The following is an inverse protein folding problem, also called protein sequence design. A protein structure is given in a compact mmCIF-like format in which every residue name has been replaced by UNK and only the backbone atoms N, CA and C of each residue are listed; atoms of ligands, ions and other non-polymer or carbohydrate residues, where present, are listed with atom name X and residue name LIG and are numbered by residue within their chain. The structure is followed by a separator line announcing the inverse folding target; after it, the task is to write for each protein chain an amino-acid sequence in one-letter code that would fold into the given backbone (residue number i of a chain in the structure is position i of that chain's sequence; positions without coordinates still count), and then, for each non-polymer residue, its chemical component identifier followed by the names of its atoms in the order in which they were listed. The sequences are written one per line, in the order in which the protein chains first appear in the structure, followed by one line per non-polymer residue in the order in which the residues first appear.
data_IF_459893505098
#
_entry.id   IF_459893505098
#
_cell.length_a   1.000
_cell.length_b   1.000
_cell.length_c   1.000
_cell.angle_alpha   90.00
_cell.angle_beta   90.00
_cell.angle_gamma   90.00
#
_symmetry.space_group_name_H-M   'P 1'
#
loop_
_entity.id
_entity.type
_entity.pdbx_description
1 polymer ?
#
# COMPACT_ATOMS: atom_id res chain seq x y z
N UNK A 1 24.32 -21.67 59.05
CA UNK A 1 25.53 -21.58 59.29
C UNK A 1 25.23 -21.32 57.96
N UNK A 2 25.83 -19.81 56.95
CA UNK A 2 26.18 -18.50 57.43
C UNK A 2 26.03 -17.57 56.59
N UNK A 3 25.06 -16.23 56.21
CA UNK A 3 25.47 -15.11 55.86
C UNK A 3 24.86 -15.25 54.62
N UNK A 4 23.75 -14.90 53.99
CA UNK A 4 23.75 -13.21 54.27
C UNK A 4 24.39 -12.30 53.12
N UNK A 5 23.82 -11.77 51.93
CA UNK A 5 23.95 -9.92 51.29
C UNK A 5 23.02 -9.81 50.15
N UNK A 6 22.03 -9.26 49.94
CA UNK A 6 21.40 -8.41 49.20
C UNK A 6 22.56 -6.96 48.88
N UNK A 7 22.90 -6.74 47.48
CA UNK A 7 22.69 -5.07 47.34
C UNK A 7 21.71 -4.66 46.23
N UNK A 8 20.63 -4.15 46.50
CA UNK A 8 20.25 -2.63 46.71
C UNK A 8 20.69 -2.00 44.97
N UNK A 9 19.26 -1.16 44.78
CA UNK A 9 18.92 0.04 43.78
C UNK A 9 20.38 0.66 43.46
N UNK A 10 20.38 0.91 41.74
CA UNK A 10 20.55 2.26 42.27
C UNK A 10 20.41 2.27 40.18
N UNK A 11 18.72 3.76 39.82
CA UNK A 11 18.88 3.91 38.54
C UNK A 11 19.69 5.47 38.81
N UNK A 12 20.01 5.33 37.45
CA UNK A 12 21.01 7.19 37.29
C UNK A 12 19.85 7.50 36.30
N UNK A 13 19.37 8.96 36.68
CA UNK A 13 19.04 10.07 35.85
C UNK A 13 18.62 10.08 34.39
N UNK A 14 17.15 10.86 34.34
CA UNK A 14 16.86 11.35 33.05
C UNK A 14 17.75 13.04 33.11
N UNK A 15 18.86 13.04 31.91
CA UNK A 15 18.93 14.02 31.62
C UNK A 15 18.26 14.44 30.89
N UNK A 16 17.57 15.98 31.20
CA UNK A 16 16.66 16.85 30.14
C UNK A 16 17.67 17.77 29.96
N UNK A 17 17.99 17.70 28.37
CA UNK A 17 18.13 18.78 27.58
C UNK A 17 17.33 20.41 27.41
N UNK A 18 17.62 20.38 27.63
CA UNK A 18 17.14 22.03 27.62
C UNK A 18 17.45 22.39 25.70
N UNK A 19 16.33 22.59 25.10
CA UNK A 19 16.48 23.56 23.68
C UNK A 19 16.48 25.06 23.92
N UNK A 20 17.60 25.65 22.91
CA UNK A 20 17.65 26.72 22.69
C UNK A 20 16.99 27.32 21.67
N UNK A 21 16.00 28.90 22.02
CA UNK A 21 15.47 29.53 21.25
C UNK A 21 15.38 30.06 20.21
N UNK A 22 14.30 29.95 18.82
CA UNK A 22 13.98 30.51 17.54
C UNK A 22 14.49 31.49 17.57
N UNK A 23 15.71 32.33 16.82
CA UNK A 23 15.39 33.86 16.38
C UNK A 23 14.70 33.88 14.98
N UNK A 24 14.03 34.51 15.73
CA UNK A 24 13.41 35.25 14.29
C UNK A 24 14.07 36.44 13.66
N UNK A 25 14.34 36.67 12.75
CA UNK A 25 14.22 37.42 11.71
C UNK A 25 13.78 38.05 10.59
N UNK A 26 13.07 39.53 11.32
CA UNK A 26 11.86 40.16 10.64
C UNK A 26 12.77 40.68 9.15
N UNK A 27 12.57 40.58 7.79
CA UNK A 27 12.82 41.03 6.70
C UNK A 27 11.10 42.18 6.34
N UNK A 28 11.83 43.36 6.61
CA UNK A 28 11.13 44.67 6.21
C UNK A 28 11.59 45.34 4.87
N UNK A 29 10.48 45.10 3.80
CA UNK A 29 10.57 45.54 2.71
C UNK A 29 9.89 46.50 2.28
N UNK A 30 10.12 47.77 2.26
CA UNK A 30 9.48 49.21 2.42
C UNK A 30 8.98 49.63 0.92
N UNK A 31 7.45 49.83 0.71
CA UNK A 31 6.94 50.31 -0.47
C UNK A 31 7.30 51.71 -0.53
N UNK A 32 7.47 51.27 -2.52
CA UNK A 32 7.57 52.66 -3.21
C UNK A 32 6.67 52.71 -3.97
N UNK A 33 5.49 53.70 -3.85
CA UNK A 33 4.51 54.44 -4.89
C UNK A 33 5.18 54.89 -5.66
N UNK A 34 4.75 55.19 -7.03
CA UNK A 34 4.92 55.77 -7.76
C UNK A 34 3.80 55.72 -9.13
N UNK A 35 2.47 56.91 -8.92
CA UNK A 35 1.53 56.68 -9.49
C UNK A 35 1.68 58.41 -10.54
N UNK A 36 1.17 57.88 -12.04
CA UNK A 36 0.99 59.12 -12.95
C UNK A 36 -0.28 58.76 -13.49
N UNK A 37 -1.06 59.54 -13.63
CA UNK A 37 -2.80 59.51 -14.69
C UNK A 37 -2.07 59.85 -15.72
N UNK A 38 -2.47 60.15 -16.84
CA UNK A 38 -2.81 61.14 -17.92
C UNK A 38 -4.46 60.57 -18.75
N UNK A 39 -5.45 61.45 -19.41
CA UNK A 39 -6.72 60.52 -19.17
C UNK A 39 -6.90 61.38 -20.86
N UNK A 40 -7.65 60.38 -21.64
CA UNK A 40 -9.02 60.64 -22.70
C UNK A 40 -8.24 60.98 -24.11
N UNK A 41 -9.63 61.13 -25.05
CA UNK A 41 -10.62 60.67 -25.39
C UNK A 41 -11.04 59.81 -26.07
N UNK A 42 -12.57 59.20 -25.70
CA UNK A 42 -13.96 58.82 -26.30
C UNK A 42 -14.06 57.90 -26.99
N UNK A 43 -15.10 56.61 -26.73
CA UNK A 43 -16.62 56.77 -27.73
C UNK A 43 -15.94 55.77 -29.04
N UNK A 44 -16.35 54.54 -29.21
CA UNK A 44 -17.87 53.73 -29.87
C UNK A 44 -17.27 52.44 -29.30
N UNK A 45 -18.15 51.84 -28.76
CA UNK A 45 -18.92 50.34 -29.28
C UNK A 45 -19.99 50.47 -30.58
N UNK A 46 -20.11 49.36 -31.39
CA UNK A 46 -21.41 48.92 -30.79
C UNK A 46 -21.17 46.98 -30.79
N UNK A 47 -21.93 46.50 -29.94
CA UNK A 47 -23.18 45.41 -29.10
C UNK A 47 -22.53 44.44 -30.64
N UNK A 48 -21.72 43.01 -29.68
CA UNK A 48 -22.52 41.70 -30.07
C UNK A 48 -22.48 40.83 -28.75
N UNK A 49 -23.64 40.63 -28.91
CA UNK A 49 -24.45 39.74 -27.46
C UNK A 49 -23.21 38.38 -27.06
N UNK A 50 -22.65 38.14 -26.58
CA UNK A 50 -22.18 36.61 -25.64
C UNK A 50 -23.16 36.50 -24.55
N UNK A 51 -24.11 35.58 -24.88
CA UNK A 51 -25.09 34.18 -24.12
C UNK A 51 -24.53 33.77 -22.67
N UNK A 52 -25.49 34.22 -21.99
CA UNK A 52 -25.27 33.64 -20.52
C UNK A 52 -24.71 32.08 -20.41
N UNK A 53 -23.85 31.53 -21.12
CA UNK A 53 -23.11 30.25 -21.19
C UNK A 53 -21.99 30.69 -21.38
N UNK A 54 -21.29 31.51 -21.28
CA UNK A 54 -20.00 31.73 -21.62
C UNK A 54 -19.35 32.54 -20.21
N UNK A 55 -19.21 32.06 -18.98
CA UNK A 55 -19.43 32.69 -18.21
C UNK A 55 -18.54 31.68 -16.60
N UNK A 56 -17.99 30.52 -17.32
CA UNK A 56 -17.69 29.51 -16.67
C UNK A 56 -16.75 28.49 -17.06
N UNK A 57 -15.42 29.34 -17.23
CA UNK A 57 -13.80 28.93 -18.25
C UNK A 57 -13.03 29.79 -18.26
N UNK A 58 -12.91 30.59 -17.88
CA UNK A 58 -11.61 31.65 -18.02
C UNK A 58 -10.76 32.36 -16.38
N UNK A 59 -10.93 30.99 -15.89
CA UNK A 59 -10.58 31.65 -13.95
C UNK A 59 -9.96 30.14 -13.47
N UNK A 60 -10.21 29.03 -13.74
CA UNK A 60 -9.12 28.14 -13.31
C UNK A 60 -8.04 27.58 -14.54
N UNK A 61 -7.01 27.56 -14.15
CA UNK A 61 -5.69 26.79 -14.32
C UNK A 61 -6.51 25.62 -14.83
N UNK A 62 -6.56 24.80 -15.69
CA UNK A 62 -6.99 23.59 -16.09
C UNK A 62 -6.01 22.96 -15.87
N UNK A 63 -4.90 23.00 -15.92
CA UNK A 63 -3.61 22.80 -16.32
C UNK A 63 -3.17 22.11 -14.71
N UNK A 64 -4.06 22.48 -13.73
CA UNK A 64 -3.21 22.71 -12.23
C UNK A 64 -4.54 21.67 -11.82
N UNK A 65 -5.55 21.91 -12.16
CA UNK A 65 -6.83 20.80 -11.81
C UNK A 65 -6.14 19.18 -12.41
N UNK A 66 -5.49 19.41 -13.86
CA UNK A 66 -5.23 18.15 -14.23
C UNK A 66 -4.23 17.66 -13.58
N UNK A 67 -3.02 17.90 -13.19
CA UNK A 67 -2.19 17.61 -12.35
C UNK A 67 -2.62 16.79 -10.91
N UNK A 68 -3.51 16.88 -10.51
CA UNK A 68 -4.40 16.02 -9.24
C UNK A 68 -4.61 14.54 -9.35
N UNK A 69 -4.78 14.43 -10.78
CA UNK A 69 -5.60 13.24 -10.55
C UNK A 69 -4.71 11.80 -11.57
N UNK A 70 -3.61 12.23 -11.95
CA UNK A 70 -2.91 10.92 -12.43
C UNK A 70 -2.39 9.68 -11.48
N UNK A 71 -3.12 9.66 -10.10
CA UNK A 71 -3.11 8.65 -9.52
C UNK A 71 -2.09 7.41 -9.99
N UNK A 72 -2.86 6.99 -11.54
CA UNK A 72 -1.96 5.88 -12.46
C UNK A 72 -0.64 6.03 -12.99
N UNK A 73 0.12 6.95 -12.35
CA UNK A 73 1.86 6.88 -12.75
C UNK A 73 2.87 6.71 -11.32
N UNK A 74 2.24 6.16 -10.69
CA UNK A 74 2.92 5.44 -9.36
C UNK A 74 3.86 4.75 -10.36
N UNK A 75 5.32 4.45 -10.62
CA UNK A 75 5.76 3.03 -10.99
C UNK A 75 5.56 1.65 -10.60
N UNK A 76 5.50 0.67 -11.26
CA UNK A 76 6.04 -0.47 -10.21
C UNK A 76 7.15 -0.72 -9.25
N UNK A 77 7.22 -1.23 -8.30
CA UNK A 77 8.12 -1.27 -7.54
C UNK A 77 8.93 -2.23 -8.39
N UNK A 78 10.37 -2.44 -8.07
CA UNK A 78 11.32 -2.85 -9.15
C UNK A 78 11.78 -4.17 -8.37
N UNK A 79 11.46 -4.53 -6.89
CA UNK A 79 11.69 -5.57 -6.16
C UNK A 79 10.56 -6.44 -5.80
N UNK A 80 9.78 -6.74 -7.08
CA UNK A 80 8.45 -7.80 -6.98
C UNK A 80 9.33 -9.23 -7.92
N UNK A 81 8.19 -10.12 -7.34
CA UNK A 81 8.82 -11.91 -7.41
C UNK A 81 9.90 -12.10 -6.26
N UNK A 82 9.85 -13.55 -6.87
CA UNK A 82 10.89 -14.62 -5.87
C UNK A 82 12.01 -13.83 -6.15
N UNK A 83 12.53 -12.89 -4.48
CA UNK A 83 13.72 -12.63 -4.52
C UNK A 83 14.96 -13.55 -4.11
N UNK A 84 15.74 -13.56 -4.34
CA UNK A 84 17.03 -14.49 -3.67
C UNK A 84 18.02 -13.89 -2.48
N UNK A 85 18.14 -13.61 -1.46
CA UNK A 85 18.37 -12.71 -0.43
C UNK A 85 19.88 -13.61 0.10
N UNK A 86 20.45 -14.79 -0.89
CA UNK A 86 21.63 -15.33 -0.39
C UNK A 86 21.50 -16.79 0.38
N UNK A 87 22.61 -17.78 0.35
CA UNK A 87 22.15 -18.69 0.93
C UNK A 87 21.51 -19.39 0.76
N UNK A 88 20.96 -19.66 -0.21
CA UNK A 88 19.99 -20.87 -1.21
C UNK A 88 18.25 -20.06 -0.42
N UNK A 89 18.13 -19.26 0.29
CA UNK A 89 16.99 -18.90 0.52
C UNK A 89 16.57 -17.94 -0.15
N UNK A 90 14.97 -18.48 -0.95
CA UNK A 90 14.03 -17.36 -1.75
C UNK A 90 12.81 -17.30 -0.52
N UNK A 91 12.54 -15.83 -1.14
CA UNK A 91 11.40 -15.78 -0.31
C UNK A 91 10.98 -14.39 -1.52
N UNK A 92 9.74 -14.07 -0.91
CA UNK A 92 9.23 -13.13 -1.82
C UNK A 92 9.76 -11.24 -1.20
N UNK A 93 9.71 -10.44 -1.84
CA UNK A 93 10.15 -9.20 -0.89
C UNK A 93 9.96 -8.52 0.29
N UNK A 94 10.52 -8.26 1.08
CA UNK A 94 10.39 -7.62 2.42
C UNK A 94 9.67 -6.07 2.57
N UNK A 95 8.44 -6.02 2.89
CA UNK A 95 7.69 -5.28 3.81
C UNK A 95 8.69 -3.54 3.79
N UNK A 96 8.59 -2.58 3.44
CA UNK A 96 9.31 -1.45 3.60
C UNK A 96 8.58 -1.12 4.91
N UNK A 97 9.28 -0.14 6.22
CA UNK A 97 8.73 -0.19 7.28
C UNK A 97 7.13 0.75 7.87
N UNK A 98 6.67 1.23 6.52
CA UNK A 98 5.25 1.78 6.64
C UNK A 98 3.90 0.40 6.98
N UNK A 99 3.31 1.08 7.72
CA UNK A 99 1.91 -0.01 7.46
C UNK A 99 1.11 -0.11 6.83
N UNK A 100 1.43 -0.18 5.56
CA UNK A 100 0.53 -0.35 4.28
C UNK A 100 0.92 -1.53 3.51
N UNK A 101 1.72 -2.45 4.05
CA UNK A 101 2.28 -3.74 3.43
C UNK A 101 2.21 -5.32 4.88
N UNK A 102 2.02 -6.12 4.29
CA UNK A 102 1.71 -7.45 4.70
C UNK A 102 2.76 -8.69 4.03
N UNK A 103 3.45 -8.92 4.39
CA UNK A 103 3.75 -10.28 3.90
C UNK A 103 4.29 -11.39 5.01
N UNK A 104 4.20 -12.90 4.03
CA UNK A 104 4.01 -13.92 4.79
C UNK A 104 6.03 -14.05 5.09
N UNK A 105 7.21 -13.46 4.46
CA UNK A 105 8.36 -13.38 4.81
C UNK A 105 8.68 -12.62 6.09
N UNK A 106 7.66 -12.00 6.55
CA UNK A 106 8.34 -10.67 8.02
C UNK A 106 8.33 -11.43 8.96
N UNK A 107 9.08 -11.17 9.97
CA UNK A 107 9.30 -11.80 11.40
C UNK A 107 7.92 -11.80 12.02
N UNK A 108 8.05 -12.77 12.74
CA UNK A 108 6.53 -13.07 13.40
C UNK A 108 6.74 -12.06 15.01
N UNK A 109 7.54 -11.65 15.43
CA UNK A 109 7.36 -10.69 16.29
C UNK A 109 7.07 -9.52 16.17
N UNK A 110 6.60 -9.25 14.27
CA UNK A 110 6.40 -8.13 13.96
C UNK A 110 4.62 -8.02 13.38
N UNK A 111 3.94 -7.67 14.26
CA UNK A 111 2.34 -8.14 13.85
C UNK A 111 1.88 -7.29 12.69
N UNK A 112 2.80 -6.09 12.57
CA UNK A 112 1.82 -4.86 12.02
C UNK A 112 1.93 -6.04 10.42
N UNK A 113 3.47 -5.77 10.34
CA UNK A 113 3.85 -6.44 8.37
C UNK A 113 3.30 -8.12 8.76
N UNK A 114 3.62 -9.09 9.81
CA UNK A 114 3.40 -10.56 9.68
C UNK A 114 2.27 -10.95 9.55
N UNK A 115 2.16 -11.93 8.41
CA UNK A 115 1.15 -12.56 8.38
C UNK A 115 1.11 -14.35 8.25
N UNK A 116 0.33 -15.16 8.81
CA UNK A 116 0.49 -16.26 8.53
C UNK A 116 0.57 -16.93 7.22
N UNK A 117 1.36 -18.20 6.55
CA UNK A 117 1.13 -18.32 4.99
C UNK A 117 -0.24 -19.85 5.39
N UNK A 118 -0.24 -19.70 3.85
CA UNK A 118 -1.63 -21.11 3.76
C UNK A 118 -0.73 -22.20 3.09
N UNK A 119 -1.89 -23.06 3.51
CA UNK A 119 -1.86 -24.52 2.34
C UNK A 119 -2.71 -24.81 1.65
N UNK A 120 -2.40 -25.43 0.54
CA UNK A 120 -3.62 -25.80 -0.51
C UNK A 120 -4.36 -27.01 -0.15
N UNK A 121 -2.67 -27.77 0.53
CA UNK A 121 -3.01 -29.75 0.70
C UNK A 121 -2.96 -29.88 2.16
N UNK A 122 -3.82 -29.73 3.34
CA UNK A 122 -3.23 -29.71 4.52
C UNK A 122 -3.00 -31.59 4.78
N UNK A 123 -2.07 -31.31 6.01
CA UNK A 123 -2.05 -33.01 6.07
C UNK A 123 -3.09 -33.59 6.40
N UNK A 124 -4.04 -32.98 7.44
CA UNK A 124 -5.44 -33.50 7.26
C UNK A 124 -6.42 -33.74 6.76
N UNK A 125 -5.81 -33.55 5.49
CA UNK A 125 -6.98 -33.84 3.98
C UNK A 125 -7.39 -32.42 3.58
N UNK A 126 -8.19 -32.02 2.75
CA UNK A 126 -9.29 -31.31 2.31
C UNK A 126 -10.74 -31.30 2.45
N UNK A 127 -10.97 -32.39 3.62
CA UNK A 127 -12.52 -32.49 4.21
C UNK A 127 -12.64 -33.73 3.23
N UNK A 128 -13.63 -33.75 2.57
CA UNK A 128 -13.98 -34.48 1.42
C UNK A 128 -13.66 -34.22 0.60
N UNK A 129 -12.89 -33.09 0.02
CA UNK A 129 -12.51 -32.62 -1.38
C UNK A 129 -11.34 -33.27 -1.53
N UNK A 130 -10.01 -33.94 -0.91
CA UNK A 130 -9.05 -34.59 -1.81
C UNK A 130 -7.98 -33.99 -1.58
N UNK A 131 -6.41 -34.43 -1.89
CA UNK A 131 -5.59 -33.88 -2.69
C UNK A 131 -5.63 -33.16 -3.95
N UNK A 132 -4.96 -31.99 -3.96
CA UNK A 132 -4.84 -31.25 -5.35
C UNK A 132 -3.93 -31.07 -5.51
N UNK A 133 -3.30 -30.88 -6.99
CA UNK A 133 -2.22 -30.27 -7.50
C UNK A 133 -1.63 -29.08 -7.32
N UNK A 134 -0.72 -28.99 -7.92
CA UNK A 134 -0.18 -27.20 -8.03
C UNK A 134 -0.93 -26.33 -8.64
N UNK A 135 -0.84 -27.02 -10.22
CA UNK A 135 -1.78 -26.37 -11.18
C UNK A 135 -3.55 -25.80 -10.50
N UNK A 136 -3.80 -27.39 -10.12
CA UNK A 136 -5.59 -26.95 -9.91
C UNK A 136 -5.45 -25.75 -8.57
N UNK A 137 -4.76 -25.75 -7.54
CA UNK A 137 -4.57 -24.59 -6.85
C UNK A 137 -4.22 -23.28 -7.39
N UNK A 138 -2.86 -23.27 -8.15
CA UNK A 138 -3.38 -22.10 -8.98
C UNK A 138 -4.35 -21.52 -9.86
N UNK A 139 -4.93 -22.53 -10.20
CA UNK A 139 -6.22 -22.28 -10.61
C UNK A 139 -7.50 -21.67 -9.91
N UNK A 140 -7.51 -22.66 -8.99
CA UNK A 140 -8.42 -22.18 -7.56
C UNK A 140 -8.63 -20.61 -6.88
N UNK A 141 -7.06 -20.16 -6.52
CA UNK A 141 -6.74 -19.11 -6.23
C UNK A 141 -6.90 -17.98 -7.05
N UNK A 142 -6.40 -17.98 -8.51
CA UNK A 142 -6.93 -17.30 -9.98
C UNK A 142 -8.25 -16.89 -10.18
N UNK A 143 -8.85 -17.95 -9.64
CA UNK A 143 -10.62 -17.92 -9.80
C UNK A 143 -10.96 -16.99 -8.46
N UNK A 144 -10.19 -16.94 -7.57
CA UNK A 144 -11.21 -16.42 -6.32
C UNK A 144 -10.73 -15.04 -6.59
N UNK A 145 -9.33 -14.98 -6.69
CA UNK A 145 -8.96 -13.32 -7.10
C UNK A 145 -9.59 -12.85 -8.34
N UNK A 146 -10.02 -13.04 -9.29
CA UNK A 146 -11.03 -12.64 -10.80
C UNK A 146 -12.33 -12.20 -10.32
N UNK A 147 -12.51 -13.20 -9.02
CA UNK A 147 -14.48 -13.14 -8.65
C UNK A 147 -14.54 -12.09 -7.54
N UNK A 148 -13.64 -12.01 -6.58
CA UNK A 148 -13.44 -11.33 -5.20
C UNK A 148 -13.38 -9.45 -5.22
N UNK A 149 -13.91 -8.76 -4.77
CA UNK A 149 -13.60 -7.57 -5.26
C UNK A 149 -13.57 -7.19 -3.56
N UNK A 150 -12.61 -6.99 -2.67
CA UNK A 150 -12.56 -6.51 -1.63
C UNK A 150 -12.45 -5.42 -1.61
N UNK A 151 -13.24 -4.17 -0.67
CA UNK A 151 -13.50 -3.26 -0.37
C UNK A 151 -13.88 -2.67 -2.02
N UNK A 152 -14.41 -2.75 -2.65
CA UNK A 152 -14.46 -2.08 -4.38
C UNK A 152 -13.43 -2.35 -4.89
N UNK A 153 -11.83 -2.98 -4.84
CA UNK A 153 -10.67 -2.70 -5.31
C UNK A 153 -11.34 -3.65 -6.87
N UNK A 154 -10.83 -3.14 -7.74
CA UNK A 154 -10.72 -4.08 -9.01
C UNK A 154 -9.48 -5.01 -9.01
N UNK A 155 -9.17 -6.36 -9.16
CA UNK A 155 -7.88 -7.00 -9.24
C UNK A 155 -7.36 -7.23 -10.80
N UNK A 156 -6.42 -6.84 -11.00
CA UNK A 156 -6.24 -7.08 -12.57
C UNK A 156 -4.78 -7.96 -12.41
N UNK A 157 -4.87 -9.47 -13.13
CA UNK A 157 -3.90 -10.12 -13.17
C UNK A 157 -3.14 -9.64 -14.25
N UNK A 158 -1.15 -9.42 -13.58
CA UNK A 158 -0.33 -9.24 -14.40
C UNK A 158 0.80 -10.02 -14.65
N UNK A 159 1.11 -10.86 -14.23
CA UNK A 159 1.88 -12.39 -14.22
C UNK A 159 1.44 -13.65 -13.50
N UNK A 160 0.99 -14.18 -14.54
CA UNK A 160 0.95 -15.79 -14.11
C UNK A 160 1.52 -16.54 -14.68
N UNK A 161 2.44 -17.42 -13.79
CA UNK A 161 3.28 -18.38 -14.24
C UNK A 161 2.66 -19.96 -13.31
N UNK A 162 3.71 -21.00 -13.19
CA UNK A 162 3.27 -22.15 -12.53
C UNK A 162 3.01 -21.99 -11.38
N UNK A 163 4.14 -22.05 -10.38
CA UNK A 163 4.18 -21.32 -8.94
C UNK A 163 3.99 -19.78 -8.42
N UNK A 164 4.24 -18.77 -9.08
CA UNK A 164 3.78 -17.28 -8.91
C UNK A 164 2.59 -16.57 -10.08
N UNK A 165 1.75 -16.11 -9.40
CA UNK A 165 0.84 -15.02 -9.39
C UNK A 165 1.07 -13.38 -9.11
N UNK A 166 1.07 -12.26 -10.10
CA UNK A 166 1.12 -11.21 -9.52
C UNK A 166 -0.42 -10.74 -10.11
N UNK A 167 -0.71 -9.76 -8.98
CA UNK A 167 -2.18 -9.44 -9.01
C UNK A 167 -1.78 -7.55 -8.70
N UNK A 168 -2.63 -6.95 -9.77
CA UNK A 168 -2.53 -5.48 -8.77
C UNK A 168 -3.58 -5.33 -8.71
N UNK A 169 -4.34 -4.67 -7.72
CA UNK A 169 -5.76 -3.94 -7.10
C UNK A 169 -5.63 -2.65 -7.07
N UNK A 170 -6.79 -2.18 -8.12
CA UNK A 170 -6.44 -0.58 -7.75
C UNK A 170 -8.19 0.01 -7.22
N UNK A 171 -7.95 1.09 -6.47
CA UNK A 171 -9.31 1.31 -6.09
C UNK A 171 -9.59 2.49 -6.48
N UNK A 172 -11.07 2.19 -6.77
CA UNK A 172 -11.90 2.77 -7.94
C UNK A 172 -11.99 4.41 -7.68
N UNK A 173 -12.06 4.94 -6.32
CA UNK A 173 -11.93 6.06 -5.47
C UNK A 173 -10.73 7.11 -5.96
N UNK A 174 -10.06 6.66 -5.55
CA UNK A 174 -8.44 7.25 -5.52
C UNK A 174 -7.59 6.60 -5.94
N UNK A 175 -7.84 5.81 -6.95
CA UNK A 175 -6.57 5.28 -8.00
C UNK A 175 -5.32 4.93 -7.23
N UNK A 176 -5.67 4.30 -5.92
CA UNK A 176 -3.97 3.72 -5.29
C UNK A 176 -4.22 2.51 -5.90
N UNK A 177 -3.19 1.93 -6.18
CA UNK A 177 -2.21 0.53 -6.26
C UNK A 177 -2.07 -0.61 -5.53
N UNK A 178 -2.56 -1.66 -4.99
CA UNK A 178 -1.81 -2.13 -4.49
C UNK A 178 -1.25 -3.63 -5.34
N UNK A 179 -0.26 -3.90 -5.01
CA UNK A 179 0.55 -5.13 -5.40
C UNK A 179 0.42 -6.32 -4.17
N UNK A 180 -0.05 -6.99 -5.26
CA UNK A 180 -0.37 -8.40 -4.61
C UNK A 180 0.42 -9.65 -5.00
N UNK A 181 1.23 -10.77 -4.45
CA UNK A 181 2.09 -11.42 -5.10
C UNK A 181 1.94 -12.99 -4.42
N UNK A 182 1.80 -13.80 -4.98
CA UNK A 182 1.11 -15.29 -4.56
C UNK A 182 2.46 -15.84 -4.97
N UNK A 183 3.14 -17.36 -4.03
CA UNK A 183 4.01 -17.65 -4.20
C UNK A 183 3.52 -19.26 -3.63
N UNK A 184 3.11 -20.25 -4.86
CA UNK A 184 2.92 -21.47 -4.24
C UNK A 184 3.91 -22.50 -4.31
N UNK A 185 4.71 -22.83 -3.30
CA UNK A 185 5.72 -23.49 -2.42
C UNK A 185 5.48 -25.08 -2.83
N UNK A 186 5.86 -25.51 -3.71
CA UNK A 186 5.39 -27.32 -4.01
C UNK A 186 5.92 -28.37 -3.44
N UNK A 187 7.37 -28.17 -2.49
CA UNK A 187 7.88 -28.57 -1.58
C UNK A 187 6.89 -29.48 -0.73
N UNK A 188 6.26 -28.16 0.02
CA UNK A 188 4.94 -28.41 1.48
C UNK A 188 3.76 -28.06 1.15
N UNK A 189 3.15 -27.56 -0.31
CA UNK A 189 2.21 -27.11 -0.24
C UNK A 189 1.65 -26.19 0.18
N UNK A 190 2.38 -25.18 0.57
CA UNK A 190 2.37 -23.76 1.54
C UNK A 190 2.67 -22.49 0.15
N UNK A 191 1.40 -21.37 0.72
CA UNK A 191 1.05 -20.38 -0.54
C UNK A 191 1.76 -19.06 0.14
N UNK A 192 3.09 -18.67 0.12
CA UNK A 192 3.52 -17.42 0.53
C UNK A 192 3.25 -16.48 -0.39
N UNK A 193 2.77 -15.04 0.42
CA UNK A 193 1.97 -13.80 -0.58
C UNK A 193 2.61 -12.86 0.12
N UNK A 194 2.16 -11.89 -0.44
CA UNK A 194 2.64 -10.74 0.01
C UNK A 194 1.80 -9.36 -0.73
N UNK A 195 1.34 -8.38 -0.12
CA UNK A 195 0.03 -7.35 0.26
C UNK A 195 0.67 -6.17 0.41
N UNK A 196 0.64 -5.48 -0.65
CA UNK A 196 1.65 -3.94 -0.15
C UNK A 196 1.25 -2.85 -1.29
N UNK A 197 0.78 -1.74 -0.33
CA UNK A 197 0.35 -0.49 -1.26
C UNK A 197 1.58 0.16 -1.79
N UNK A 198 1.61 1.08 -2.91
CA UNK A 198 2.62 1.35 -3.92
C UNK A 198 2.67 3.16 -3.26
N UNK A 199 1.95 3.11 -2.49
CA UNK A 199 1.88 4.51 -1.79
C UNK A 199 1.32 4.91 -0.85
N UNK A 200 1.47 6.19 0.57
CA UNK A 200 0.84 6.14 1.04
C UNK A 200 1.87 5.86 2.99
N UNK A 201 1.11 5.93 3.79
CA UNK A 201 1.75 6.22 5.13
C UNK A 201 0.87 5.25 5.50
N UNK A 202 -0.34 4.59 5.97
CA UNK A 202 -0.93 3.61 6.13
C UNK A 202 -2.31 3.07 5.29
N UNK A 203 -3.12 2.38 5.20
CA UNK A 203 -3.79 1.74 4.25
C UNK A 203 -5.03 1.04 5.28
N UNK A 204 -4.90 1.63 6.05
CA UNK A 204 -6.11 1.60 7.06
C UNK A 204 -6.79 -0.21 7.39
N UNK A 205 -5.57 -0.99 7.20
CA UNK A 205 -5.29 -2.63 6.72
C UNK A 205 -6.50 -3.08 5.92
N UNK A 206 -6.58 -2.27 5.11
CA UNK A 206 -7.00 -2.68 3.47
C UNK A 206 -6.19 -3.67 3.24
N UNK A 207 -4.96 -3.81 3.47
CA UNK A 207 -4.07 -5.32 2.57
C UNK A 207 -4.17 -6.57 3.72
N UNK A 208 -4.45 -6.24 4.74
CA UNK A 208 -5.11 -7.29 5.88
C UNK A 208 -6.29 -7.86 5.17
N UNK A 209 -7.14 -6.81 4.83
CA UNK A 209 -9.00 -7.19 4.81
C UNK A 209 -9.04 -7.86 3.36
N UNK A 210 -8.15 -7.40 2.34
CA UNK A 210 -7.82 -8.33 1.33
C UNK A 210 -7.83 -9.57 1.28
N UNK A 211 -6.21 -9.70 2.45
CA UNK A 211 -5.83 -11.12 1.90
C UNK A 211 -6.96 -12.22 3.08
N UNK A 212 -7.69 -11.77 3.98
CA UNK A 212 -8.46 -12.28 5.07
C UNK A 212 -10.04 -12.58 4.26
N UNK A 213 -10.05 -11.75 3.24
CA UNK A 213 -11.16 -11.96 2.21
C UNK A 213 -11.07 -13.11 1.76
N UNK A 214 -9.83 -13.37 0.48
CA UNK A 214 -9.22 -14.12 0.00
C UNK A 214 -9.31 -15.55 0.01
N UNK A 215 -8.40 -15.49 1.91
CA UNK A 215 -9.18 -16.33 2.55
C UNK A 215 -9.69 -17.28 2.79
N UNK A 216 -10.99 -16.12 2.91
CA UNK A 216 -12.22 -17.03 3.61
C UNK A 216 -12.77 -17.80 2.42
N UNK A 217 -12.73 -17.55 1.16
CA UNK A 217 -13.03 -18.23 0.02
C UNK A 217 -12.41 -19.08 -0.43
N UNK A 218 -10.77 -19.22 -0.08
CA UNK A 218 -10.15 -20.56 -0.73
C UNK A 218 -10.38 -21.24 0.12
N UNK A 219 -10.58 -21.10 2.11
CA UNK A 219 -11.16 -22.56 2.97
C UNK A 219 -12.21 -22.90 2.63
N UNK A 220 -12.99 -22.20 1.86
CA UNK A 220 -14.33 -22.84 1.39
C UNK A 220 -13.85 -23.90 0.38
N UNK A 221 -12.58 -23.78 -0.38
CA UNK A 221 -12.14 -24.34 -1.42
C UNK A 221 -11.51 -26.12 -0.42
N UNK A 222 -10.96 -25.74 0.68
CA UNK A 222 -10.47 -26.34 1.61
C UNK A 222 -8.39 -26.20 1.67
N UNK A 223 -8.77 -25.02 1.44
CA UNK A 223 -7.39 -24.43 2.34
C UNK A 223 -7.31 -24.16 3.08
N UNK A 224 -6.01 -24.04 3.96
CA UNK A 224 -6.15 -24.29 5.84
C UNK A 224 -4.81 -23.09 5.79
N UNK A 225 -5.01 -22.23 6.85
CA UNK A 225 -4.15 -21.63 7.63
C UNK A 225 -2.62 -22.20 8.05
N UNK A 226 -1.51 -21.97 8.39
CA UNK A 226 -0.47 -22.89 8.37
C UNK A 226 0.42 -22.21 9.61
N UNK A 227 -0.57 -21.07 10.35
CA UNK A 227 -0.13 -20.58 11.18
C UNK A 227 -1.03 -19.91 12.37
N UNK A 228 -0.51 -19.49 13.40
CA UNK A 228 -1.70 -19.18 14.70
C UNK A 228 -2.70 -18.27 14.12
#
# INVERSE_FOLDING_TARGET
MLLNKSPVLSTPAKASVRQPAARSNTLVVSTSKQQSELAGPAEQAPAGGVGRREMVLRSVNVGVIASLFTFGAVPRPNNLGIQDYGGGVKTLALCPSTPNCIATSEETNDPNHYVPPWTYSPQDGRGMKGKISEEQAMSELVDVVKNLRPDNFEPRIIKQDKDYLYVEYQSPTFGFIDDVEFWLRPENARVEYRSASRIGESDGNINRKRIRAIRTELEKKGWASTGF
#
